data_IF_971131012788
#
_entry.id   IF_971131012788
#
_cell.length_a   1.000
_cell.length_b   1.000
_cell.length_c   1.000
_cell.angle_alpha   90.00
_cell.angle_beta   90.00
_cell.angle_gamma   90.00
#
_symmetry.space_group_name_H-M   'P 1'
#
loop_
_entity.id
_entity.type
_entity.pdbx_description
1 polymer ?
#
# COMPACT_ATOMS: atom_id res chain seq x y z
N UNK A 1 11.52 30.74 36.54
CA UNK A 1 12.76 30.05 36.91
C UNK A 1 12.56 28.92 37.61
N UNK A 2 13.33 27.88 36.76
CA UNK A 2 13.65 26.22 37.44
C UNK A 2 12.22 25.27 36.62
N UNK A 3 12.54 24.95 35.92
CA UNK A 3 13.35 23.48 35.79
C UNK A 3 11.99 22.24 36.38
N UNK A 4 11.20 21.33 35.71
CA UNK A 4 12.89 19.86 35.40
C UNK A 4 11.27 19.17 34.39
N UNK A 5 11.55 18.28 33.89
CA UNK A 5 11.04 17.19 33.20
C UNK A 5 10.60 17.10 32.02
N UNK A 6 11.72 16.45 30.88
CA UNK A 6 11.88 14.67 30.89
C UNK A 6 10.87 14.09 30.90
N UNK A 7 10.44 13.64 29.48
CA UNK A 7 10.18 12.16 29.30
C UNK A 7 9.07 12.49 27.99
N UNK A 8 9.85 11.92 26.84
CA UNK A 8 9.45 10.88 25.94
C UNK A 8 10.43 10.94 25.05
N UNK A 9 11.74 10.57 24.96
CA UNK A 9 12.10 10.06 23.98
C UNK A 9 11.99 8.40 23.68
N UNK A 10 10.73 8.79 22.77
CA UNK A 10 10.29 7.83 22.02
C UNK A 10 10.86 7.39 20.95
N UNK A 11 12.03 8.08 20.85
CA UNK A 11 12.82 8.38 19.20
C UNK A 11 13.91 7.67 19.46
N UNK A 12 14.68 6.94 20.38
CA UNK A 12 15.81 6.63 20.52
C UNK A 12 15.95 5.62 21.52
N UNK A 13 16.42 4.20 21.07
CA UNK A 13 16.60 3.14 21.24
C UNK A 13 15.48 2.27 21.66
N UNK A 14 14.87 1.17 21.20
CA UNK A 14 15.79 -0.24 21.49
C UNK A 14 15.47 -0.94 20.42
N UNK A 15 16.38 -1.74 19.46
CA UNK A 15 16.58 -2.85 18.67
C UNK A 15 15.73 -2.71 17.05
N UNK A 16 16.07 -2.21 16.13
CA UNK A 16 16.61 -3.00 14.97
C UNK A 16 17.40 -4.12 14.78
N UNK A 17 16.67 -5.32 15.38
CA UNK A 17 17.00 -6.48 15.40
C UNK A 17 16.64 -6.86 13.97
N UNK A 18 17.03 -6.35 12.98
CA UNK A 18 17.08 -7.11 11.26
C UNK A 18 16.93 -8.29 11.29
N UNK A 19 15.35 -8.74 11.81
CA UNK A 19 14.98 -10.04 11.12
C UNK A 19 14.70 -9.60 9.81
N UNK A 20 15.45 -10.06 8.75
CA UNK A 20 15.17 -10.10 7.17
C UNK A 20 13.91 -10.89 7.44
N UNK A 21 13.07 -10.24 6.82
CA UNK A 21 11.17 -10.79 6.93
C UNK A 21 11.92 -11.42 5.34
N UNK A 22 12.04 -12.98 5.31
CA UNK A 22 11.90 -13.56 4.16
C UNK A 22 10.74 -13.66 4.11
N UNK A 23 10.24 -12.33 3.13
CA UNK A 23 8.87 -12.24 2.17
C UNK A 23 8.52 -13.35 1.94
N UNK A 24 8.10 -14.45 2.23
CA UNK A 24 7.42 -15.22 1.73
C UNK A 24 6.26 -15.18 0.92
N UNK A 25 5.96 -15.49 -0.51
CA UNK A 25 5.37 -15.18 -1.11
C UNK A 25 4.48 -15.55 -1.00
N UNK A 26 3.28 -15.80 -0.14
CA UNK A 26 2.01 -16.21 0.31
C UNK A 26 1.11 -16.22 -1.16
N UNK A 27 1.45 -17.22 -1.91
CA UNK A 27 0.76 -17.64 -2.83
C UNK A 27 -0.63 -17.54 -2.70
N UNK A 28 -1.78 -16.68 -2.70
CA UNK A 28 -3.02 -16.73 -2.22
C UNK A 28 -3.68 -17.53 -3.42
N UNK A 29 -3.83 -18.90 -3.11
CA UNK A 29 -4.42 -19.94 -3.70
C UNK A 29 -5.84 -19.72 -4.15
N UNK A 30 -6.15 -18.55 -4.02
CA UNK A 30 -7.82 -17.80 -4.41
C UNK A 30 -7.95 -17.37 -5.73
N UNK A 31 -8.49 -17.79 -6.88
CA UNK A 31 -8.43 -18.14 -8.07
C UNK A 31 -8.80 -16.42 -8.65
N UNK A 32 -8.53 -15.39 -8.08
CA UNK A 32 -8.45 -14.15 -8.75
C UNK A 32 -7.38 -13.72 -8.95
N UNK A 33 -6.36 -13.49 -9.87
CA UNK A 33 -4.74 -12.75 -9.80
C UNK A 33 -4.89 -11.23 -8.84
N UNK A 34 -3.88 -11.22 -8.75
CA UNK A 34 -3.24 -9.57 -8.23
C UNK A 34 -4.00 -8.51 -8.94
N UNK A 35 -3.81 -8.25 -9.78
CA UNK A 35 -4.42 -7.33 -10.36
C UNK A 35 -5.53 -7.72 -10.44
N UNK A 36 -6.27 -8.51 -10.76
CA UNK A 36 -7.41 -8.71 -10.89
C UNK A 36 -8.32 -7.56 -9.52
N UNK A 37 -7.73 -8.17 -8.26
CA UNK A 37 -7.91 -7.76 -7.13
C UNK A 37 -8.25 -6.22 -6.76
N UNK A 38 -7.17 -5.71 -7.32
CA UNK A 38 -6.74 -4.12 -7.47
C UNK A 38 -7.80 -3.36 -8.22
N UNK A 39 -7.70 -3.92 -9.58
CA UNK A 39 -9.11 -3.02 -10.31
C UNK A 39 -10.27 -3.36 -9.45
N UNK A 40 -10.57 -4.07 -8.66
CA UNK A 40 -12.05 -4.36 -8.19
C UNK A 40 -12.21 -3.39 -7.34
N UNK A 41 -10.83 -3.41 -6.12
CA UNK A 41 -11.13 -2.39 -4.89
C UNK A 41 -11.06 -1.10 -5.48
N UNK A 42 -10.50 -0.79 -6.68
CA UNK A 42 -10.15 0.62 -7.39
C UNK A 42 -11.82 1.09 -7.87
N UNK A 43 -12.57 0.51 -8.58
CA UNK A 43 -13.82 0.20 -8.92
C UNK A 43 -14.73 0.59 -7.03
N UNK A 44 -14.97 -0.38 -6.32
CA UNK A 44 -15.21 0.29 -4.92
C UNK A 44 -15.23 1.64 -5.12
N UNK A 45 -13.94 1.76 -4.65
CA UNK A 45 -13.44 3.15 -3.92
C UNK A 45 -14.47 4.43 -4.72
N UNK A 46 -14.01 3.98 -6.47
CA UNK A 46 -15.12 5.06 -6.92
C UNK A 46 -15.79 4.57 -7.00
N UNK A 47 -17.37 3.63 -6.63
CA UNK A 47 -18.74 3.87 -6.76
C UNK A 47 -18.74 4.28 -5.02
N UNK A 48 -17.99 4.10 -3.89
CA UNK A 48 -17.68 4.94 -2.41
C UNK A 48 -17.67 6.51 -2.90
N UNK A 49 -17.22 6.74 -3.60
CA UNK A 49 -16.55 8.15 -4.14
C UNK A 49 -17.90 8.77 -4.58
N UNK A 50 -18.63 8.39 -5.31
CA UNK A 50 -19.76 8.99 -6.11
C UNK A 50 -21.25 9.09 -4.97
N UNK A 51 -21.05 8.54 -4.03
CA UNK A 51 -22.16 8.01 -2.61
C UNK A 51 -22.24 9.67 -1.61
N UNK A 52 -20.83 10.20 -1.54
CA UNK A 52 -20.14 10.66 -0.67
C UNK A 52 -20.43 12.20 -1.13
N UNK A 53 -20.90 13.49 -0.86
CA UNK A 53 -20.18 14.35 -1.18
C UNK A 53 -19.24 15.02 -1.05
N UNK A 54 -18.95 16.08 -2.65
CA UNK A 54 -17.77 16.35 -1.94
C UNK A 54 -16.94 17.24 -1.11
N UNK A 55 -15.62 16.54 -0.51
CA UNK A 55 -15.05 16.79 0.56
C UNK A 55 -13.86 16.05 0.63
N UNK A 56 -12.91 15.85 1.45
CA UNK A 56 -11.61 15.35 2.22
C UNK A 56 -12.00 14.34 2.14
N UNK A 57 -12.93 13.91 2.52
CA UNK A 57 -13.39 12.44 2.89
C UNK A 57 -13.61 11.84 1.09
N UNK A 58 -14.05 11.95 0.50
CA UNK A 58 -14.33 11.42 -1.17
C UNK A 58 -12.91 11.50 -1.56
N UNK A 59 -12.04 12.64 -2.08
CA UNK A 59 -10.71 12.75 -2.19
C UNK A 59 -9.67 11.99 -1.55
N UNK A 60 -9.75 11.31 -0.44
CA UNK A 60 -8.95 10.33 0.36
C UNK A 60 -9.64 9.28 -0.20
N UNK A 61 -10.85 8.98 -1.23
CA UNK A 61 -11.12 7.47 -1.50
C UNK A 61 -10.50 7.56 -2.71
N UNK A 62 -10.77 8.47 -3.69
CA UNK A 62 -10.30 8.88 -4.95
C UNK A 62 -8.65 8.58 -4.85
N UNK A 63 -7.61 9.23 -3.71
CA UNK A 63 -6.82 8.84 -3.92
C UNK A 63 -6.36 7.09 -3.74
N UNK A 64 -6.99 6.62 -3.06
CA UNK A 64 -6.91 4.94 -3.00
C UNK A 64 -7.30 4.39 -4.08
N UNK A 65 -8.05 4.90 -4.81
CA UNK A 65 -8.46 4.56 -6.12
C UNK A 65 -7.38 4.13 -7.20
N UNK A 66 -6.96 5.69 -6.86
CA UNK A 66 -5.76 6.07 -8.07
C UNK A 66 -4.39 5.27 -7.73
N UNK A 67 -4.03 4.72 -6.33
CA UNK A 67 -3.33 3.67 -5.36
C UNK A 67 -3.16 2.41 -6.34
N UNK A 68 -4.33 2.36 -6.17
CA UNK A 68 -4.59 0.63 -6.60
C UNK A 68 -4.99 0.49 -7.94
N UNK A 69 -4.70 1.09 -9.08
CA UNK A 69 -4.13 1.46 -10.43
C UNK A 69 -2.77 1.88 -10.58
N UNK A 70 -2.30 2.49 -10.07
CA UNK A 70 -0.82 2.76 -10.03
C UNK A 70 -0.61 1.03 -9.53
N UNK A 71 -0.24 0.84 -8.90
CA UNK A 71 -0.27 -0.35 -8.46
C UNK A 71 -0.48 -1.80 -9.58
N UNK A 72 -1.34 -1.42 -9.69
CA UNK A 72 -1.59 -3.03 -11.47
C UNK A 72 -0.69 -1.91 -11.98
N UNK A 73 -0.54 -0.80 -12.70
CA UNK A 73 0.52 -0.42 -13.61
C UNK A 73 1.60 -1.01 -12.78
N UNK A 74 2.27 -0.96 -11.63
CA UNK A 74 4.11 -0.98 -11.32
C UNK A 74 3.55 -2.86 -11.70
N UNK A 75 2.69 -3.63 -11.31
CA UNK A 75 3.02 -4.86 -11.51
C UNK A 75 2.58 -5.57 -12.71
N UNK A 76 2.17 -4.88 -13.43
CA UNK A 76 2.64 -5.16 -15.71
C UNK A 76 3.84 -4.39 -15.46
N UNK A 77 4.24 -3.59 -15.10
CA UNK A 77 5.77 -3.17 -15.41
C UNK A 77 6.73 -4.36 -15.01
N UNK A 78 6.62 -4.71 -13.61
CA UNK A 78 7.43 -6.10 -13.32
C UNK A 78 7.85 -7.38 -13.85
N UNK A 79 6.24 -7.28 -14.36
CA UNK A 79 6.05 -8.78 -15.26
C UNK A 79 6.54 -8.54 -16.85
N UNK A 80 7.28 -7.74 -17.53
CA UNK A 80 7.35 -7.17 -18.40
C UNK A 80 9.04 -8.11 -18.85
N UNK A 81 9.05 -8.49 -19.70
CA UNK A 81 10.55 -9.51 -20.20
C UNK A 81 11.66 -8.74 -20.42
N UNK A 82 11.59 -7.44 -20.64
CA UNK A 82 12.54 -6.82 -20.49
C UNK A 82 13.49 -6.44 -19.00
N UNK A 83 12.33 -6.75 -18.48
CA UNK A 83 13.05 -6.84 -16.75
C UNK A 83 13.22 -8.28 -15.97
N UNK A 84 12.65 -8.85 -16.83
CA UNK A 84 13.31 -10.66 -16.08
C UNK A 84 14.87 -11.36 -16.95
N UNK A 85 15.58 -11.74 -16.06
CA UNK A 85 17.26 -12.01 -16.49
C UNK A 85 16.76 -13.26 -16.94
N UNK A 86 17.47 -13.27 -17.97
CA UNK A 86 17.59 -14.16 -19.16
C UNK A 86 18.22 -15.05 -18.14
N UNK A 87 17.22 -16.69 -18.70
CA UNK A 87 17.22 -17.94 -18.18
C UNK A 87 18.73 -18.87 -18.95
#
# INVERSE_FOLDING_TARGET
MAFIGDETAFCALALLKQRGIAMQQRHSIYGKTFQDRLIEEARRLREEATKIPDGMARNLLLQQAFQAETAVNVDLWLSSSGLQPPK
#
